data_IF_674831578024
#
_entry.id   IF_674831578024
#
_cell.length_a   1.000
_cell.length_b   1.000
_cell.length_c   1.000
_cell.angle_alpha   90.00
_cell.angle_beta   90.00
_cell.angle_gamma   90.00
#
_symmetry.space_group_name_H-M   'P 1'
#
loop_
_entity.id
_entity.type
_entity.pdbx_description
1 polymer ?
#
# COMPACT_ATOMS: atom_id res chain seq x y z
N UNK A 1 -9.16 8.66 6.30
CA UNK A 1 -9.30 6.85 7.18
C UNK A 1 -8.98 7.66 8.32
N UNK A 2 -9.74 7.47 9.72
CA UNK A 2 -9.03 7.85 10.76
C UNK A 2 -7.83 6.68 11.61
N UNK A 3 -6.63 7.45 11.87
CA UNK A 3 -5.19 6.52 12.41
C UNK A 3 -6.06 5.33 13.47
N UNK A 4 -6.86 5.60 14.23
CA UNK A 4 -7.50 4.59 14.83
C UNK A 4 -8.30 3.41 14.67
N UNK A 5 -8.40 3.52 13.57
CA UNK A 5 -9.22 2.38 12.51
C UNK A 5 -8.23 1.29 11.83
N UNK A 6 -6.41 1.91 12.09
CA UNK A 6 -5.62 1.37 11.76
C UNK A 6 -5.27 -0.13 12.23
N UNK A 7 -5.35 -0.13 13.48
CA UNK A 7 -5.91 -1.28 14.68
C UNK A 7 -6.34 -2.44 14.47
N UNK A 8 -7.71 -2.21 13.80
CA UNK A 8 -8.71 -2.67 13.49
C UNK A 8 -8.98 -3.72 12.28
N UNK A 9 -7.67 -3.12 11.47
CA UNK A 9 -7.38 -3.97 10.07
C UNK A 9 -6.22 -5.06 10.01
N UNK A 10 -7.04 -6.10 9.29
CA UNK A 10 -5.79 -6.89 8.93
C UNK A 10 -5.44 -7.13 7.37
N UNK A 11 -4.36 -7.98 7.51
CA UNK A 11 -4.13 -8.44 5.60
C UNK A 11 -4.83 -9.03 5.90
N UNK A 12 -5.61 -9.53 4.56
CA UNK A 12 -6.31 -10.56 4.18
C UNK A 12 -5.45 -11.80 3.40
N UNK A 13 -3.98 -11.40 3.20
CA UNK A 13 -3.30 -12.58 2.46
C UNK A 13 -2.76 -12.88 3.93
N UNK A 14 -1.95 -12.52 4.83
CA UNK A 14 -1.40 -13.05 6.05
C UNK A 14 -1.89 -13.27 7.18
N UNK A 15 -3.02 -12.56 7.65
CA UNK A 15 -3.82 -12.36 8.82
C UNK A 15 -2.92 -11.94 9.30
N UNK A 16 -2.18 -10.83 9.24
CA UNK A 16 -1.30 -9.92 10.05
C UNK A 16 -2.11 -8.44 10.27
N UNK A 17 -1.78 -8.10 11.62
CA UNK A 17 -2.05 -6.47 11.55
C UNK A 17 -1.44 -5.72 10.36
N UNK A 18 -1.97 -4.66 10.45
CA UNK A 18 -1.60 -3.69 9.19
C UNK A 18 -1.21 -2.65 9.82
N UNK A 19 -0.05 -1.95 9.85
CA UNK A 19 0.73 -0.88 10.10
C UNK A 19 0.68 0.28 8.89
N UNK A 20 0.58 1.88 9.68
CA UNK A 20 0.79 3.05 8.77
C UNK A 20 2.07 3.00 8.47
N UNK A 21 2.64 2.63 7.67
CA UNK A 21 3.78 2.77 7.03
C UNK A 21 4.60 4.24 6.51
N UNK A 22 3.90 5.08 5.62
CA UNK A 22 4.06 6.21 5.07
C UNK A 22 2.01 7.36 5.48
N UNK A 23 2.24 8.28 5.53
CA UNK A 23 1.53 9.14 5.48
C UNK A 23 1.92 10.34 4.58
N UNK A 24 0.43 10.39 3.81
CA UNK A 24 1.26 11.64 2.40
C UNK A 24 0.49 12.50 2.38
N UNK A 25 -0.56 12.36 3.14
CA UNK A 25 -1.37 13.56 3.29
C UNK A 25 -2.28 13.47 4.20
N UNK A 26 -2.68 14.30 5.22
CA UNK A 26 -3.81 13.91 6.45
C UNK A 26 -4.48 15.61 6.58
N UNK A 27 -5.43 15.39 7.20
CA UNK A 27 -6.19 16.72 7.43
C UNK A 27 -6.70 15.93 9.10
N UNK A 28 -6.00 16.44 9.72
CA UNK A 28 -6.39 16.33 11.29
C UNK A 28 -5.90 15.02 11.50
N UNK A 29 -7.00 14.19 12.04
CA UNK A 29 -6.17 12.59 12.18
C UNK A 29 -6.86 11.55 11.46
N UNK A 30 -7.14 12.21 10.04
CA UNK A 30 -7.73 11.43 8.78
C UNK A 30 -6.78 11.34 7.74
N UNK A 31 -6.15 10.07 7.47
CA UNK A 31 -5.04 9.96 6.15
C UNK A 31 -6.11 10.08 5.46
N UNK A 32 -5.24 11.21 4.37
CA UNK A 32 -6.56 11.27 2.73
C UNK A 32 -5.58 10.45 2.26
N UNK A 33 -4.30 10.57 2.00
CA UNK A 33 -3.54 9.60 1.00
C UNK A 33 -2.22 9.17 1.78
N UNK A 34 -2.01 7.65 1.83
CA UNK A 34 -0.58 7.13 2.63
C UNK A 34 -0.76 5.46 1.99
N UNK A 35 0.02 5.02 2.29
CA UNK A 35 0.64 3.59 2.53
C UNK A 35 0.37 2.86 3.50
N UNK A 36 -0.56 1.70 3.90
CA UNK A 36 -0.07 0.81 5.15
C UNK A 36 0.35 -0.70 4.62
N UNK A 37 1.16 -1.12 5.79
CA UNK A 37 1.82 -2.27 5.24
C UNK A 37 1.78 -3.93 6.13
N UNK A 38 1.69 -4.61 5.62
CA UNK A 38 1.30 -5.98 6.62
C UNK A 38 2.71 -6.26 7.62
N UNK A 39 2.35 -6.44 9.08
CA UNK A 39 3.66 -6.55 10.22
C UNK A 39 3.76 -8.30 10.14
N UNK A 40 4.39 -8.60 8.62
CA UNK A 40 4.80 -10.31 8.65
C UNK A 40 5.82 -10.09 7.95
N UNK A 41 6.66 -11.28 7.66
CA UNK A 41 7.95 -11.43 7.15
C UNK A 41 7.82 -11.03 5.59
N UNK A 42 6.94 -11.72 5.00
CA UNK A 42 6.35 -11.20 3.43
C UNK A 42 5.01 -9.65 3.66
N UNK A 43 6.05 -8.53 3.24
CA UNK A 43 5.36 -7.52 3.44
C UNK A 43 4.52 -7.35 2.03
N UNK A 44 3.08 -7.22 2.58
CA UNK A 44 2.00 -6.67 1.86
C UNK A 44 1.52 -5.04 2.08
N UNK A 45 1.49 -4.53 0.74
CA UNK A 45 1.02 -3.07 0.67
C UNK A 45 -0.19 -2.47 0.47
N UNK A 46 -0.66 -1.65 1.15
CA UNK A 46 -2.22 -1.47 0.46
C UNK A 46 -2.12 -0.03 0.66
N UNK A 47 -2.64 0.94 -0.10
CA UNK A 47 -2.89 2.54 -0.38
C UNK A 47 -3.55 2.64 0.13
N UNK A 48 -3.93 3.95 0.69
CA UNK A 48 -5.05 4.69 1.14
C UNK A 48 -5.49 5.77 0.09
N UNK A 49 -6.33 5.56 -0.34
CA UNK A 49 -6.90 6.78 -1.61
C UNK A 49 -8.25 7.33 -1.46
N UNK A 50 -8.00 8.57 -1.11
CA UNK A 50 -9.38 9.45 -1.05
C UNK A 50 -9.81 9.43 0.46
N UNK A 51 -8.64 8.56 1.59
CA UNK A 51 -9.26 8.91 2.39
C UNK A 51 -10.03 7.30 2.81
N UNK A 52 -9.39 6.28 2.04
CA UNK A 52 -10.47 4.89 1.76
C UNK A 52 -9.03 4.13 1.70
N UNK A 53 -9.06 3.25 2.43
CA UNK A 53 -8.26 1.90 2.74
C UNK A 53 -8.22 0.59 1.56
N UNK A 54 -7.30 0.69 0.40
CA UNK A 54 -7.89 -0.48 -0.55
C UNK A 54 -7.04 -1.31 -0.43
N UNK A 55 -7.90 -2.10 0.47
CA UNK A 55 -7.56 -3.90 0.80
C UNK A 55 -7.90 -4.89 0.20
N UNK A 56 -7.27 -4.85 -1.08
CA UNK A 56 -7.68 -5.85 -2.14
C UNK A 56 -6.20 -6.53 -2.37
N UNK A 57 -5.82 -7.17 -2.96
CA UNK A 57 -4.78 -7.86 -3.51
C UNK A 57 -3.96 -7.45 -4.62
N UNK A 58 -5.18 -6.64 -5.40
CA UNK A 58 -4.19 -5.94 -6.61
C UNK A 58 -4.60 -4.07 -6.29
N UNK A 59 -4.68 -4.16 -5.12
CA UNK A 59 -4.69 -2.95 -4.81
C UNK A 59 -3.61 -1.93 -5.05
N UNK A 60 -2.40 -2.20 -4.96
CA UNK A 60 -0.77 -1.31 -5.26
C UNK A 60 -0.60 -1.10 -6.76
N UNK A 61 -1.44 -2.48 -7.45
CA UNK A 61 -1.21 -2.22 -8.58
C UNK A 61 -1.92 -0.69 -9.51
N UNK A 62 -3.24 -1.42 -9.23
CA UNK A 62 -4.66 -0.68 -9.61
C UNK A 62 -4.31 0.94 -9.02
N UNK A 63 -3.50 1.03 -8.14
CA UNK A 63 -3.74 2.93 -7.66
C UNK A 63 -1.68 3.10 -7.20
N UNK A 64 -1.10 2.79 -8.60
CA UNK A 64 0.08 2.83 -8.51
C UNK A 64 0.59 3.92 -8.71
N UNK A 65 -0.02 4.90 -9.52
CA UNK A 65 0.48 6.41 -9.87
C UNK A 65 -0.18 7.00 -8.48
N UNK A 66 -1.12 6.61 -7.41
CA UNK A 66 -1.09 7.62 -6.37
C UNK A 66 0.35 7.27 -5.53
N UNK A 67 0.63 5.81 -5.10
CA UNK A 67 1.65 5.37 -4.70
C UNK A 67 3.00 6.01 -5.21
N UNK A 68 3.18 6.09 -6.40
CA UNK A 68 4.30 6.74 -6.93
C UNK A 68 4.77 8.06 -6.79
N UNK A 69 3.46 8.99 -6.02
CA UNK A 69 3.46 10.48 -5.53
C UNK A 69 4.35 10.48 -4.32
N UNK A 70 4.89 9.54 -3.73
CA UNK A 70 5.35 9.58 -2.62
C UNK A 70 6.51 8.69 -1.99
N UNK A 71 6.02 7.38 -3.74
CA UNK A 71 7.65 6.42 -3.36
C UNK A 71 8.88 6.66 -3.17
N UNK A 72 9.44 7.45 -3.45
CA UNK A 72 11.14 8.42 -3.49
C UNK A 72 10.80 8.28 -1.58
N UNK A 73 10.20 8.74 -0.71
CA UNK A 73 10.37 8.54 0.75
C UNK A 73 10.29 8.06 1.44
N UNK A 74 10.00 6.55 0.85
CA UNK A 74 9.87 5.32 1.45
C UNK A 74 11.55 4.88 2.07
N UNK A 75 11.36 3.84 2.64
CA UNK A 75 12.79 3.18 2.87
C UNK A 75 13.14 2.22 1.32
N UNK A 76 14.38 2.35 1.03
CA UNK A 76 15.40 1.79 -0.20
C UNK A 76 14.69 0.54 -0.36
N UNK A 77 14.09 -0.46 0.84
CA UNK A 77 14.19 -1.64 1.01
C UNK A 77 12.11 -2.13 0.25
N UNK A 78 11.39 -0.75 0.68
CA UNK A 78 10.44 -1.13 0.89
C UNK A 78 9.61 -0.45 -0.86
N UNK A 79 10.58 0.35 -1.32
CA UNK A 79 10.86 1.51 -2.50
C UNK A 79 11.47 -0.11 -3.73
N UNK A 80 12.11 -0.79 -2.93
CA UNK A 80 12.16 -2.05 -4.27
C UNK A 80 11.30 -3.19 -4.68
N UNK A 81 10.64 -3.48 -3.41
CA UNK A 81 9.52 -4.34 -3.05
C UNK A 81 8.47 -3.90 -4.18
N UNK A 82 7.93 -2.44 -3.45
CA UNK A 82 6.95 -1.56 -4.68
C UNK A 82 7.10 -1.63 -6.33
N UNK A 83 8.07 -1.50 -6.14
CA UNK A 83 8.75 -1.24 -7.88
C UNK A 83 8.90 -2.53 -8.61
N UNK A 84 9.32 -3.60 -7.58
CA UNK A 84 9.51 -4.78 -8.53
C UNK A 84 7.44 -5.26 -8.72
N UNK A 85 6.84 -5.20 -7.60
CA UNK A 85 5.40 -5.48 -7.71
C UNK A 85 4.85 -5.00 -9.16
N UNK A 86 5.17 -3.44 -9.02
CA UNK A 86 4.43 -2.97 -10.57
C UNK A 86 5.24 -3.41 -12.02
N UNK A 87 6.60 -3.73 -11.44
CA UNK A 87 7.26 -4.62 -12.81
C UNK A 87 6.75 -6.35 -13.01
N UNK A 88 6.70 -7.01 -12.31
CA UNK A 88 6.11 -8.44 -12.58
C UNK A 88 4.17 -8.07 -12.79
N UNK A 89 3.36 -7.03 -12.86
CA UNK A 89 1.95 -6.79 -12.79
C UNK A 89 2.17 -6.65 -14.48
N UNK A 90 3.28 -5.75 -14.51
CA UNK A 90 3.39 -5.32 -16.35
C UNK A 90 3.46 -6.60 -17.05
N UNK A 91 4.67 -7.38 -16.49
CA UNK A 91 5.03 -8.51 -17.00
C UNK A 91 4.17 -9.90 -17.37
N UNK A 92 3.44 -10.06 -16.54
CA UNK A 92 1.98 -10.65 -16.27
C UNK A 92 1.15 -10.07 -17.71
N UNK A 93 0.71 -8.71 -17.71
CA UNK A 93 -0.29 -8.36 -18.51
C UNK A 93 0.12 -8.76 -20.01
N UNK A 94 1.16 -8.58 -19.92
CA UNK A 94 2.07 -8.84 -21.55
C UNK A 94 2.11 -10.51 -21.59
N UNK A 95 2.30 -11.17 -20.98
CA UNK A 95 2.02 -12.85 -20.99
C UNK A 95 1.03 -13.33 -21.58
N UNK A 96 -0.75 -12.38 -21.19
CA UNK A 96 -1.93 -12.69 -21.65
C UNK A 96 -2.18 -12.28 -22.82
N UNK A 97 -1.45 -11.21 -23.57
CA UNK A 97 -1.55 -10.88 -24.43
C UNK A 97 -0.68 -11.67 -25.67
#
# INVERSE_FOLDING_TARGET
MKKSLIEKLQCPASKSKLLLLYSHDEIEDDIVSGLLASNSSNKYYYPVVNGIPRILSNSLQTFQSAVEEYIENLDANDQELIRNSFILDKKLKKDVL
#
